data_IF_028727171999
#
_entry.id   IF_028727171999
#
_cell.length_a   1.000
_cell.length_b   1.000
_cell.length_c   1.000
_cell.angle_alpha   90.00
_cell.angle_beta   90.00
_cell.angle_gamma   90.00
#
_symmetry.space_group_name_H-M   'P 1'
#
loop_
_entity.id
_entity.type
_entity.pdbx_description
1 polymer ?
#
# COMPACT_ATOMS: atom_id res chain seq x y z
N UNK A 1 28.13 -7.13 -12.14
CA UNK A 1 27.97 -7.50 -10.51
C UNK A 1 27.25 -9.49 -10.13
N UNK A 2 28.01 -9.56 -9.37
CA UNK A 2 27.99 -11.07 -8.67
C UNK A 2 26.94 -11.07 -8.20
N UNK A 3 25.71 -12.43 -9.04
CA UNK A 3 24.61 -12.79 -7.85
C UNK A 3 24.91 -12.98 -6.51
N UNK A 4 24.53 -12.51 -5.57
CA UNK A 4 24.48 -12.80 -4.13
C UNK A 4 24.61 -14.14 -3.87
N UNK A 5 25.24 -15.02 -3.30
CA UNK A 5 24.69 -16.70 -2.79
C UNK A 5 22.95 -16.96 -2.53
N UNK A 6 22.21 -17.93 -2.47
CA UNK A 6 21.19 -17.79 -2.01
C UNK A 6 21.00 -18.15 -1.11
N UNK A 7 22.26 -18.28 -0.13
CA UNK A 7 21.98 -18.76 1.57
C UNK A 7 22.47 -16.93 1.99
N UNK A 8 22.75 -15.89 1.66
CA UNK A 8 23.04 -14.47 2.01
C UNK A 8 21.87 -14.19 1.81
N UNK A 9 20.56 -14.33 1.02
CA UNK A 9 19.34 -13.63 0.47
C UNK A 9 18.78 -14.07 1.45
N UNK A 10 18.64 -15.20 2.30
CA UNK A 10 18.14 -15.93 3.01
C UNK A 10 18.19 -15.45 4.42
N UNK A 11 19.31 -15.37 4.84
CA UNK A 11 19.70 -14.48 6.07
C UNK A 11 19.53 -13.11 6.21
N UNK A 12 19.59 -12.25 4.69
CA UNK A 12 19.03 -11.00 4.87
C UNK A 12 17.47 -10.87 5.28
N UNK A 13 16.46 -11.56 4.69
CA UNK A 13 15.47 -11.72 4.44
C UNK A 13 14.92 -11.99 5.87
N UNK A 14 15.59 -13.20 6.65
CA UNK A 14 15.43 -13.14 8.28
C UNK A 14 15.46 -12.53 8.98
N UNK A 15 16.48 -11.39 8.88
CA UNK A 15 16.79 -10.18 9.48
C UNK A 15 15.71 -9.06 9.42
N UNK A 16 15.23 -9.44 7.77
CA UNK A 16 14.23 -8.45 8.17
C UNK A 16 12.83 -8.42 8.92
N UNK A 17 12.70 -9.55 8.50
CA UNK A 17 11.73 -10.24 9.19
C UNK A 17 11.34 -10.10 10.48
N UNK A 18 12.55 -10.53 11.57
CA UNK A 18 12.90 -9.83 12.78
C UNK A 18 12.81 -8.44 12.87
N UNK A 19 12.96 -7.83 12.53
CA UNK A 19 12.83 -6.35 12.61
C UNK A 19 11.59 -6.05 12.38
N UNK A 20 10.82 -6.23 11.15
CA UNK A 20 9.28 -5.89 11.28
C UNK A 20 8.94 -7.01 12.57
N UNK A 21 9.22 -8.05 13.14
CA UNK A 21 8.36 -8.44 14.73
C UNK A 21 8.48 -7.13 15.18
N UNK A 22 9.81 -6.65 15.71
CA UNK A 22 10.01 -5.71 16.58
C UNK A 22 9.08 -4.71 16.18
N UNK A 23 9.42 -4.09 15.29
CA UNK A 23 8.81 -2.89 15.26
C UNK A 23 7.47 -2.46 14.62
N UNK A 24 6.94 -3.07 13.55
CA UNK A 24 5.65 -3.22 13.61
C UNK A 24 4.87 -4.50 14.22
N UNK A 25 4.98 -5.17 15.65
CA UNK A 25 4.40 -5.79 16.61
C UNK A 25 4.89 -5.70 17.53
N UNK A 26 5.83 -5.46 18.27
CA UNK A 26 6.04 -5.46 19.25
C UNK A 26 6.57 -4.36 20.16
N UNK A 27 6.98 -3.36 19.43
CA UNK A 27 7.01 -1.70 20.01
C UNK A 27 5.92 -0.98 19.84
N UNK A 28 4.56 -1.14 18.86
CA UNK A 28 3.16 -1.00 18.96
C UNK A 28 2.36 -1.41 20.17
N UNK A 29 2.62 -3.09 20.94
CA UNK A 29 1.49 -3.77 21.54
C UNK A 29 2.44 -2.93 22.42
N UNK A 30 3.77 -2.53 23.24
CA UNK A 30 4.27 -2.22 23.93
C UNK A 30 3.84 -0.52 24.33
N UNK A 31 3.75 0.56 23.31
CA UNK A 31 3.36 1.42 23.70
C UNK A 31 2.18 1.57 23.97
N UNK A 32 1.25 0.65 23.27
CA UNK A 32 -0.03 0.52 24.15
C UNK A 32 -0.42 0.22 25.24
N UNK A 33 0.28 -0.66 25.78
CA UNK A 33 0.09 -1.49 27.40
C UNK A 33 0.85 -0.25 27.78
N UNK A 34 1.85 0.73 27.86
CA UNK A 34 2.34 1.83 28.65
C UNK A 34 1.25 2.76 28.53
N UNK A 35 0.29 3.11 27.38
CA UNK A 35 -0.49 4.29 27.31
C UNK A 35 -1.46 3.85 28.42
N UNK A 36 -1.83 2.97 28.33
CA UNK A 36 -3.18 2.26 28.87
C UNK A 36 -2.82 2.14 30.37
N UNK A 37 -1.65 2.15 30.79
CA UNK A 37 -1.12 1.93 32.52
C UNK A 37 -1.06 3.35 32.79
N UNK A 38 -0.60 4.11 32.03
CA UNK A 38 -0.57 5.39 32.45
C UNK A 38 -1.90 5.98 32.97
N UNK A 39 -2.75 6.25 31.14
CA UNK A 39 -4.40 6.04 31.48
C UNK A 39 -4.81 5.87 32.90
N UNK A 40 -4.81 4.18 33.36
CA UNK A 40 -5.10 3.96 34.27
C UNK A 40 -4.95 4.49 35.63
N UNK A 41 -3.32 4.66 35.98
CA UNK A 41 -2.74 5.26 37.30
C UNK A 41 -3.54 6.86 37.42
N UNK A 42 -3.74 7.39 36.34
CA UNK A 42 -4.36 8.77 37.02
C UNK A 42 -5.97 8.62 36.45
N UNK A 43 -6.86 7.84 36.37
CA UNK A 43 -7.82 7.59 35.71
C UNK A 43 -8.96 8.24 37.61
N UNK A 44 -8.13 8.08 38.40
CA UNK A 44 -8.67 8.75 39.50
C UNK A 44 -8.43 10.14 39.68
N UNK A 45 -7.69 10.90 38.85
CA UNK A 45 -7.70 12.12 39.34
C UNK A 45 -8.01 13.14 37.88
N UNK A 46 -8.72 12.40 37.22
CA UNK A 46 -9.36 13.06 36.09
C UNK A 46 -11.10 13.12 36.29
N UNK A 47 -11.63 14.39 35.92
CA UNK A 47 -13.05 14.51 35.63
C UNK A 47 -13.91 13.09 35.02
N UNK A 48 -15.43 13.06 35.64
CA UNK A 48 -15.77 12.01 34.69
C UNK A 48 -17.02 12.96 34.41
N UNK A 49 -17.78 12.89 32.94
CA UNK A 49 -16.70 12.59 32.24
C UNK A 49 -15.81 13.57 31.56
N UNK A 50 -14.53 12.41 30.58
CA UNK A 50 -13.94 13.40 30.31
C UNK A 50 -13.93 14.33 29.06
N UNK A 51 -13.11 15.33 28.51
CA UNK A 51 -12.91 15.40 27.30
C UNK A 51 -12.49 14.51 26.35
N UNK A 52 -13.20 14.36 25.04
CA UNK A 52 -12.80 13.83 23.91
C UNK A 52 -13.00 13.94 22.34
N UNK A 53 -13.26 14.83 22.15
CA UNK A 53 -13.23 15.67 21.35
C UNK A 53 -13.11 17.17 21.20
N UNK A 54 -13.13 17.65 20.71
CA UNK A 54 -12.62 19.43 20.52
C UNK A 54 -13.01 19.78 19.37
N UNK A 55 -13.92 21.06 19.42
CA UNK A 55 -14.50 21.94 18.08
C UNK A 55 -13.64 22.43 17.56
N UNK A 56 -13.63 23.07 16.13
CA UNK A 56 -12.70 23.82 15.43
C UNK A 56 -12.17 24.83 16.06
N UNK A 57 -12.71 25.82 16.95
CA UNK A 57 -12.41 26.50 18.00
C UNK A 57 -11.51 26.28 18.90
N UNK A 58 -11.35 25.16 19.07
CA UNK A 58 -10.23 24.92 20.11
C UNK A 58 -10.51 23.93 21.79
N UNK A 59 -12.21 24.44 21.64
CA UNK A 59 -12.95 24.13 22.70
C UNK A 59 -13.72 22.90 22.80
N UNK A 60 -13.53 22.12 23.85
CA UNK A 60 -14.10 20.66 24.21
C UNK A 60 -15.33 20.51 23.92
N UNK A 61 -15.94 19.89 22.77
CA UNK A 61 -17.61 19.33 22.54
C UNK A 61 -17.97 18.66 22.84
N UNK A 62 -16.69 17.15 22.89
CA UNK A 62 -17.68 16.02 22.99
C UNK A 62 -17.06 15.19 24.18
N UNK A 63 -17.68 14.67 25.54
CA UNK A 63 -17.51 14.31 26.55
C UNK A 63 -17.85 12.82 26.46
N UNK A 64 -16.90 11.43 26.97
CA UNK A 64 -17.12 10.15 27.54
C UNK A 64 -16.84 9.77 28.54
N UNK A 65 -17.31 8.64 28.97
CA UNK A 65 -16.92 8.46 30.65
C UNK A 65 -15.25 8.04 30.33
N UNK A 66 -14.65 8.61 31.56
CA UNK A 66 -13.46 8.35 32.27
C UNK A 66 -12.78 7.03 31.33
N UNK A 67 -13.45 5.66 32.10
CA UNK A 67 -12.53 4.51 31.66
C UNK A 67 -13.17 3.79 30.34
N UNK A 68 -13.62 4.56 29.36
CA UNK A 68 -13.62 4.28 27.95
C UNK A 68 -12.41 4.53 27.35
N UNK A 69 -11.67 5.88 28.11
CA UNK A 69 -10.57 6.09 27.06
C UNK A 69 -9.36 5.08 27.11
N UNK A 70 -8.83 5.04 28.36
CA UNK A 70 -7.91 2.89 28.18
C UNK A 70 -8.49 1.98 27.46
N UNK A 71 -9.83 1.74 27.27
CA UNK A 71 -10.30 0.88 26.41
C UNK A 71 -10.11 1.28 25.16
N UNK A 72 -10.64 2.05 25.25
CA UNK A 72 -10.23 3.12 23.47
C UNK A 72 -8.62 2.93 22.63
N UNK A 73 -7.80 3.65 23.58
CA UNK A 73 -6.32 3.19 23.32
C UNK A 73 -6.11 1.77 22.78
N UNK A 74 -6.45 0.67 24.17
CA UNK A 74 -6.13 -0.78 23.43
C UNK A 74 -7.15 -1.12 22.38
N UNK A 75 -7.86 -0.93 22.16
CA UNK A 75 -8.41 -1.12 20.91
C UNK A 75 -8.23 -0.69 19.84
N UNK A 76 -7.95 0.26 19.85
CA UNK A 76 -7.01 1.21 18.35
C UNK A 76 -5.60 0.30 18.65
N UNK A 77 -4.86 0.53 19.62
CA UNK A 77 -3.37 0.06 19.40
C UNK A 77 -3.18 -1.13 19.07
N UNK A 78 -3.77 -2.09 19.65
CA UNK A 78 -4.32 -4.01 19.11
C UNK A 78 -4.40 -3.90 17.84
N UNK A 79 -5.85 -3.04 17.57
CA UNK A 79 -6.87 -3.12 16.31
C UNK A 79 -5.58 -2.67 15.07
N UNK A 80 -5.01 -1.71 15.09
CA UNK A 80 -4.26 -0.90 14.00
C UNK A 80 -2.97 -1.60 14.08
N UNK A 81 -2.48 -2.49 14.81
CA UNK A 81 -0.99 -3.09 15.13
C UNK A 81 -1.71 -4.62 14.43
N UNK A 82 -2.62 -5.03 14.53
CA UNK A 82 -3.26 -6.44 13.74
C UNK A 82 -3.39 -5.89 12.16
N UNK A 83 -4.31 -5.02 11.86
CA UNK A 83 -4.48 -4.33 10.88
C UNK A 83 -3.34 -4.56 10.05
N UNK A 84 -2.63 -3.20 10.25
CA UNK A 84 -1.47 -3.30 9.12
C UNK A 84 -0.22 -4.17 9.30
N UNK A 85 0.00 -5.25 10.11
CA UNK A 85 0.58 -6.08 10.50
C UNK A 85 -0.08 -7.31 9.38
N UNK A 86 -1.05 -7.66 9.31
CA UNK A 86 -1.39 -8.67 9.44
C UNK A 86 -1.11 -8.81 7.66
N UNK A 87 -1.37 -7.45 6.96
CA UNK A 87 -0.91 -7.39 5.31
C UNK A 87 0.70 -7.74 4.69
N UNK A 88 1.61 -7.72 5.62
CA UNK A 88 2.67 -7.70 5.65
C UNK A 88 2.75 -9.56 5.96
N UNK A 89 2.24 -9.98 7.10
CA UNK A 89 2.52 -11.05 7.51
C UNK A 89 1.86 -12.14 6.32
N UNK A 90 0.38 -11.49 5.76
CA UNK A 90 0.17 -12.46 4.38
C UNK A 90 1.40 -12.35 3.52
N UNK A 91 1.68 -11.38 3.26
CA UNK A 91 2.57 -11.51 2.08
C UNK A 91 3.66 -12.14 2.25
N UNK A 92 4.00 -12.45 3.61
CA UNK A 92 5.55 -13.32 4.12
C UNK A 92 5.16 -14.58 3.78
N UNK A 93 3.76 -14.86 3.87
CA UNK A 93 4.08 -16.41 3.98
C UNK A 93 4.24 -17.12 2.75
N UNK A 94 4.06 -16.37 1.71
CA UNK A 94 4.66 -16.70 0.52
C UNK A 94 5.86 -16.75 0.07
N UNK A 95 6.62 -16.03 1.10
CA UNK A 95 8.25 -16.37 0.87
C UNK A 95 8.95 -15.28 0.73
N UNK A 96 8.27 -14.09 0.33
CA UNK A 96 9.06 -13.07 -0.43
C UNK A 96 8.92 -11.56 0.64
N UNK A 97 9.91 -11.04 0.92
CA UNK A 97 9.84 -10.17 1.70
C UNK A 97 10.52 -8.48 0.79
N UNK A 98 9.43 -7.88 0.73
CA UNK A 98 9.67 -6.40 -0.66
C UNK A 98 9.83 -4.99 0.57
N UNK A 99 10.07 -3.95 -0.31
CA UNK A 99 10.17 -2.74 0.21
C UNK A 99 8.97 -2.17 1.28
N UNK A 100 8.19 -3.12 0.49
CA UNK A 100 6.53 -2.43 1.19
C UNK A 100 6.16 -3.11 2.62
N UNK A 101 7.09 -3.91 2.91
CA UNK A 101 7.13 -4.92 4.61
C UNK A 101 7.60 -3.80 5.54
N UNK A 102 8.98 -3.63 4.81
CA UNK A 102 9.63 -2.76 5.53
C UNK A 102 9.05 -0.96 5.74
N UNK A 103 8.13 -0.41 5.12
CA UNK A 103 7.33 0.55 5.01
C UNK A 103 6.46 0.60 6.15
N UNK A 104 5.15 -0.82 5.91
CA UNK A 104 4.22 -1.03 6.91
C UNK A 104 4.48 -1.34 8.48
N UNK A 105 6.41 -2.14 8.52
CA UNK A 105 6.45 -2.10 9.82
C UNK A 105 7.39 -0.27 10.42
N UNK A 106 7.54 -0.02 9.58
CA UNK A 106 7.54 2.07 10.21
C UNK A 106 6.57 2.64 9.95
N UNK A 107 5.62 2.51 9.40
CA UNK A 107 4.22 2.86 9.99
C UNK A 107 3.21 2.24 11.23
N UNK A 108 3.86 1.24 11.15
CA UNK A 108 2.80 1.00 12.23
C UNK A 108 3.18 1.66 13.85
N UNK A 109 4.33 1.43 14.23
CA UNK A 109 4.62 2.52 15.08
C UNK A 109 4.81 3.82 15.21
N UNK A 110 4.42 4.46 13.95
CA UNK A 110 4.51 5.62 14.00
C UNK A 110 3.08 6.16 13.48
N UNK A 111 1.72 5.70 13.66
CA UNK A 111 0.50 5.92 13.90
C UNK A 111 0.23 5.38 14.86
N UNK A 112 0.58 3.98 15.39
CA UNK A 112 0.14 3.40 16.98
C UNK A 112 0.64 4.91 17.84
N UNK A 113 1.76 5.07 17.86
CA UNK A 113 2.63 5.96 18.62
C UNK A 113 1.82 7.81 19.00
N UNK A 114 1.67 7.93 17.59
CA UNK A 114 0.93 9.26 17.65
C UNK A 114 -0.08 9.42 17.94
N UNK A 115 -0.92 8.41 17.74
CA UNK A 115 -2.87 8.21 18.33
C UNK A 115 -2.37 8.24 19.71
N UNK A 116 -2.04 7.28 20.27
CA UNK A 116 -1.64 7.05 21.75
C UNK A 116 -1.26 8.32 22.39
N UNK A 117 0.03 8.88 22.05
CA UNK A 117 0.64 10.23 22.26
C UNK A 117 -0.54 10.92 22.43
N UNK A 118 -1.43 11.28 21.51
CA UNK A 118 -2.11 12.16 21.71
C UNK A 118 -3.46 11.84 22.60
N UNK A 119 -4.00 10.77 23.02
CA UNK A 119 -4.93 10.48 23.77
C UNK A 119 -4.42 10.18 24.97
N UNK A 120 -3.48 10.20 25.08
CA UNK A 120 -2.46 9.87 26.68
C UNK A 120 -2.57 11.18 27.08
N UNK A 121 -1.87 11.97 26.35
CA UNK A 121 -1.73 13.39 26.59
C UNK A 121 -3.08 14.03 26.91
N UNK A 122 -3.80 13.91 26.19
CA UNK A 122 -5.05 14.77 25.81
C UNK A 122 -5.74 14.47 27.74
N UNK A 123 -6.28 13.01 28.13
CA UNK A 123 -6.25 12.00 28.59
C UNK A 123 -5.51 12.62 30.58
N UNK A 124 -4.28 12.84 29.96
CA UNK A 124 -3.36 12.79 31.53
C UNK A 124 -3.45 14.95 32.14
N UNK A 125 -3.62 15.46 30.94
CA UNK A 125 -3.55 17.03 31.31
C UNK A 125 -5.17 17.26 31.87
N UNK A 126 -6.09 16.40 31.69
CA UNK A 126 -7.13 16.78 32.75
C UNK A 126 -7.22 16.52 34.37
N UNK A 127 -5.94 15.33 34.42
CA UNK A 127 -5.89 15.51 35.87
C UNK A 127 -5.89 16.42 36.63
N UNK A 128 -6.57 16.51 37.60
CA UNK A 128 -6.89 17.30 38.73
C UNK A 128 -7.59 18.65 38.28
N UNK A 129 -8.26 18.61 36.99
CA UNK A 129 -9.66 18.88 37.10
C UNK A 129 -10.95 18.89 37.65
N UNK A 130 -11.84 20.10 37.65
CA UNK A 130 -12.87 20.06 38.47
C UNK A 130 -14.01 19.57 37.07
N UNK A 131 -14.07 19.97 36.23
CA UNK A 131 -14.33 19.72 34.78
C UNK A 131 -14.55 19.26 33.70
N UNK A 132 -14.64 18.94 33.10
CA UNK A 132 -13.55 18.86 31.37
C UNK A 132 -14.11 19.82 30.50
N UNK A 133 -15.29 20.91 31.11
CA UNK A 133 -15.16 21.91 29.91
C UNK A 133 -13.55 22.64 30.12
N UNK A 134 -13.04 22.45 31.76
CA UNK A 134 -11.96 23.54 31.34
C UNK A 134 -10.64 22.59 30.78
N UNK A 135 -10.99 21.55 30.04
CA UNK A 135 -9.56 21.02 29.48
C UNK A 135 -8.89 21.66 28.53
N UNK A 136 -8.23 21.63 28.34
CA UNK A 136 -6.80 23.04 27.45
C UNK A 136 -7.15 22.47 25.65
N UNK A 137 -6.95 23.20 25.12
CA UNK A 137 -7.06 22.92 23.68
C UNK A 137 -6.15 21.77 23.11
N UNK A 138 -6.84 21.17 21.99
CA UNK A 138 -6.22 20.02 21.01
C UNK A 138 -4.78 20.06 20.63
N UNK A 139 -4.22 21.32 20.32
CA UNK A 139 -3.00 21.33 19.80
C UNK A 139 -1.89 21.07 19.97
N UNK A 140 -1.74 21.57 21.25
CA UNK A 140 -0.20 20.86 21.73
C UNK A 140 -0.39 19.23 21.73
N UNK A 141 -1.03 18.75 22.21
CA UNK A 141 -1.02 16.81 22.03
C UNK A 141 -1.12 16.82 20.26
N UNK A 142 -1.66 17.22 19.54
CA UNK A 142 -1.52 17.04 17.89
C UNK A 142 0.47 16.72 17.84
N UNK A 143 0.98 18.24 18.17
CA UNK A 143 2.02 18.30 17.90
C UNK A 143 3.12 17.39 18.76
N UNK A 144 2.98 17.37 19.78
CA UNK A 144 3.46 15.68 20.27
C UNK A 144 3.02 14.55 19.52
N UNK A 145 1.81 14.51 19.09
CA UNK A 145 1.51 13.12 18.73
C UNK A 145 2.24 13.21 17.62
N UNK A 146 2.58 13.93 16.50
CA UNK A 146 2.72 14.51 15.16
C UNK A 146 3.91 13.94 15.57
N UNK A 147 5.08 14.55 16.48
CA UNK A 147 6.28 14.32 16.49
C UNK A 147 7.10 13.19 16.93
N UNK A 148 6.10 12.29 17.67
CA UNK A 148 6.21 10.85 18.24
C UNK A 148 6.06 9.82 16.63
N UNK A 149 5.11 10.17 16.20
CA UNK A 149 4.64 9.97 14.89
C UNK A 149 6.14 9.62 13.98
N UNK A 150 6.47 10.85 13.69
CA UNK A 150 7.54 11.41 12.87
C UNK A 150 9.14 10.19 13.78
N UNK A 151 9.41 10.45 14.62
CA UNK A 151 10.44 9.95 15.26
C UNK A 151 10.41 8.08 15.15
N UNK A 152 9.42 7.62 15.73
CA UNK A 152 9.13 6.18 15.65
C UNK A 152 9.16 5.87 14.13
N UNK A 153 8.67 6.28 12.90
CA UNK A 153 8.68 6.00 11.48
C UNK A 153 9.82 5.75 11.52
N UNK A 154 10.99 6.98 11.39
CA UNK A 154 12.13 7.22 11.02
C UNK A 154 12.89 6.36 11.85
N UNK A 155 13.17 5.84 13.16
CA UNK A 155 13.81 5.53 13.97
C UNK A 155 13.71 3.65 13.45
N UNK A 156 12.20 3.89 13.00
CA UNK A 156 11.90 2.39 12.49
C UNK A 156 12.27 1.66 11.03
N UNK A 157 12.26 2.90 10.30
CA UNK A 157 12.64 2.82 9.14
C UNK A 157 14.10 2.88 8.67
N UNK A 158 15.09 3.56 10.17
CA UNK A 158 16.60 3.23 9.44
C UNK A 158 17.00 1.99 9.99
N UNK A 159 16.04 1.78 11.31
CA UNK A 159 16.53 0.51 11.72
C UNK A 159 16.35 -0.92 10.79
N UNK A 160 15.41 -0.74 10.19
CA UNK A 160 15.39 -2.09 9.04
C UNK A 160 15.88 -2.34 7.79
N UNK A 161 16.42 -3.51 7.82
CA UNK A 161 17.59 -3.89 6.32
C UNK A 161 16.79 -3.79 5.22
N UNK A 162 17.25 -2.97 4.01
CA UNK A 162 16.76 -2.95 3.03
C UNK A 162 16.92 -4.38 2.21
N UNK A 163 15.71 -4.93 2.01
CA UNK A 163 15.69 -5.89 0.90
C UNK A 163 15.60 -5.57 0.19
N UNK A 164 15.93 -6.23 -1.16
CA UNK A 164 15.80 -5.66 -2.62
C UNK A 164 15.53 -7.43 -3.12
N UNK A 165 14.46 -7.44 -3.23
CA UNK A 165 13.96 -9.19 -3.82
C UNK A 165 14.48 -8.87 -5.43
N UNK A 166 15.43 -9.57 -5.59
CA UNK A 166 16.24 -9.83 -7.10
C UNK A 166 14.40 -10.92 -7.47
N UNK A 167 12.90 -10.51 -8.15
CA UNK A 167 12.72 -11.53 -8.75
C UNK A 167 13.38 -12.52 -9.61
N UNK A 168 13.07 -13.47 -9.30
CA UNK A 168 13.82 -14.30 -10.08
C UNK A 168 13.76 -13.57 -11.79
N UNK A 169 15.12 -12.85 -12.46
CA UNK A 169 15.04 -12.62 -13.54
C UNK A 169 14.91 -14.26 -14.53
N UNK A 170 13.71 -14.45 -15.15
CA UNK A 170 13.53 -15.66 -15.95
C UNK A 170 14.29 -14.77 -17.03
N UNK A 171 15.33 -15.14 -17.32
CA UNK A 171 15.74 -14.71 -18.84
C UNK A 171 15.07 -15.12 -19.74
N UNK A 172 14.43 -14.54 -20.70
CA UNK A 172 13.43 -15.13 -22.26
C UNK A 172 14.22 -15.61 -22.76
N UNK A 173 14.13 -17.46 -22.20
CA UNK A 173 14.94 -18.15 -23.16
C UNK A 173 13.78 -18.46 -24.29
N UNK A 174 13.22 -17.97 -25.08
CA UNK A 174 12.33 -18.25 -26.14
C UNK A 174 12.89 -18.14 -26.97
N UNK A 175 13.20 -19.21 -28.18
CA UNK A 175 13.07 -18.89 -29.37
C UNK A 175 13.09 -17.70 -30.00
N UNK A 176 13.02 -16.20 -29.82
CA UNK A 176 12.67 -14.97 -30.41
C UNK A 176 12.12 -15.37 -32.27
N UNK A 177 11.33 -15.38 -32.27
CA UNK A 177 10.64 -15.45 -33.71
C UNK A 177 11.16 -14.58 -34.25
N UNK A 178 11.97 -15.08 -35.43
CA UNK A 178 13.10 -14.35 -36.79
C UNK A 178 11.59 -14.03 -37.23
N UNK A 179 11.47 -12.13 -37.42
CA UNK A 179 10.48 -11.93 -37.81
C UNK A 179 10.68 -11.76 -39.59
N UNK A 180 10.35 -11.88 -40.50
CA UNK A 180 10.61 -11.28 -42.04
C UNK A 180 10.63 -9.88 -42.10
N UNK A 181 11.18 -9.42 -42.97
CA UNK A 181 10.81 -7.87 -43.62
C UNK A 181 9.61 -7.71 -44.10
N UNK A 182 8.69 -7.13 -43.38
CA UNK A 182 7.54 -6.39 -43.81
C UNK A 182 6.28 -7.04 -42.72
N UNK A 183 6.75 -8.00 -42.34
CA UNK A 183 5.96 -9.16 -40.83
C UNK A 183 5.20 -8.42 -40.20
N UNK A 184 3.66 -8.35 -39.74
CA UNK A 184 2.92 -7.91 -38.41
C UNK A 184 3.16 -8.58 -37.55
N UNK A 185 3.81 -8.76 -36.35
CA UNK A 185 3.25 -9.76 -35.06
C UNK A 185 2.80 -8.58 -34.27
N UNK A 186 1.86 -9.21 -33.98
CA UNK A 186 1.00 -8.42 -32.88
C UNK A 186 0.88 -9.23 -31.70
N UNK A 187 1.03 -9.17 -30.05
CA UNK A 187 0.47 -9.93 -29.00
C UNK A 187 -0.61 -9.14 -28.35
N UNK A 188 -1.54 -9.64 -27.78
CA UNK A 188 -2.50 -9.36 -26.85
C UNK A 188 -2.71 -9.96 -26.03
N UNK A 189 -3.53 -9.34 -24.85
CA UNK A 189 -3.75 -10.06 -23.69
C UNK A 189 -4.75 -9.46 -22.65
N UNK A 190 -5.60 -9.90 -21.56
CA UNK A 190 -6.09 -9.19 -20.61
C UNK A 190 -5.84 -9.30 -19.37
N UNK A 191 -5.31 -8.74 -18.69
CA UNK A 191 -4.68 -8.69 -17.01
C UNK A 191 -5.95 -8.45 -16.16
N UNK A 192 -6.58 -9.05 -15.61
CA UNK A 192 -7.28 -8.52 -14.68
C UNK A 192 -6.97 -9.10 -12.70
N UNK A 193 -7.63 -8.16 -12.31
CA UNK A 193 -7.59 -8.49 -10.63
C UNK A 193 -8.45 -9.85 -10.55
N UNK A 194 -7.43 -10.85 -9.51
CA UNK A 194 -8.15 -11.70 -9.07
C UNK A 194 -9.15 -11.62 -8.13
N UNK A 195 -10.07 -13.04 -8.45
CA UNK A 195 -11.56 -13.12 -7.73
C UNK A 195 -11.20 -12.66 -6.76
N UNK A 196 -10.72 -12.78 -5.25
CA UNK A 196 -10.52 -12.11 -4.30
C UNK A 196 -10.68 -11.41 -3.75
N UNK A 197 -10.09 -10.46 -4.63
CA UNK A 197 -9.91 -8.99 -4.82
C UNK A 197 -10.53 -7.93 -5.84
N UNK A 198 -11.31 -8.42 -6.62
CA UNK A 198 -12.83 -8.06 -7.14
C UNK A 198 -14.07 -8.66 -5.81
N UNK A 199 -13.73 -9.44 -5.54
CA UNK A 199 -14.93 -9.70 -4.51
C UNK A 199 -15.01 -8.46 -3.08
N UNK A 200 -13.96 -8.61 -2.83
CA UNK A 200 -13.60 -7.54 -1.30
C UNK A 200 -14.55 -5.81 -2.07
N UNK A 201 -13.89 -5.87 -3.14
CA UNK A 201 -13.92 -4.09 -3.95
C UNK A 201 -15.06 -4.21 -4.35
N UNK A 202 -15.65 -5.11 -4.70
CA UNK A 202 -17.46 -5.16 -5.14
C UNK A 202 -18.39 -5.22 -4.13
N UNK A 203 -17.88 -6.33 -3.28
CA UNK A 203 -18.55 -5.91 -1.29
C UNK A 203 -18.71 -4.96 -0.88
N UNK A 204 -17.41 -4.31 -1.17
CA UNK A 204 -17.27 -2.86 -0.33
C UNK A 204 -18.25 -1.63 -1.28
N UNK A 205 -18.48 -1.76 -2.27
CA UNK A 205 -19.34 -0.55 -3.16
C UNK A 205 -20.75 -1.29 -2.57
N UNK A 206 -21.20 -2.16 -2.57
CA UNK A 206 -22.46 -2.80 -2.54
C UNK A 206 -22.66 -2.75 -0.85
N UNK A 207 -22.10 -2.69 0.00
CA UNK A 207 -21.90 -2.10 1.44
C UNK A 207 -22.15 -0.61 1.06
N UNK A 208 -21.57 0.46 0.73
CA UNK A 208 -21.61 1.51 0.53
C UNK A 208 -22.99 1.86 0.42
N UNK A 209 -23.27 1.55 -0.93
CA UNK A 209 -24.44 1.59 -1.27
C UNK A 209 -25.52 1.17 -0.35
N UNK A 210 -25.72 0.12 0.20
CA UNK A 210 -26.65 -0.46 1.13
C UNK A 210 -26.96 0.23 2.09
N UNK A 211 -25.73 0.92 2.93
CA UNK A 211 -25.86 2.12 3.90
C UNK A 211 -25.90 3.43 3.31
N UNK A 212 -26.11 3.98 2.64
CA UNK A 212 -26.78 5.29 1.51
C UNK A 212 -28.52 4.61 2.04
N UNK A 213 -28.79 3.75 1.15
CA UNK A 213 -30.27 3.62 1.22
C UNK A 213 -31.09 3.12 2.82
N UNK A 214 -30.24 2.93 3.51
CA UNK A 214 -30.89 2.54 5.00
C UNK A 214 -30.64 4.05 5.67
N UNK A 215 -29.31 4.50 5.57
CA UNK A 215 -29.55 6.02 6.13
C UNK A 215 -30.80 7.30 5.00
N UNK A 216 -30.80 6.60 3.78
CA UNK A 216 -31.84 7.48 3.23
C UNK A 216 -33.55 6.90 4.11
N UNK A 217 -33.89 5.98 3.94
CA UNK A 217 -34.91 5.36 4.55
C UNK A 217 -35.18 5.63 6.19
N UNK A 218 -33.59 5.90 6.42
CA UNK A 218 -34.21 6.42 7.86
C UNK A 218 -33.93 8.13 7.97
N UNK A 219 -34.19 8.86 7.33
CA UNK A 219 -34.57 10.09 7.37
C UNK A 219 -32.98 11.14 7.68
N UNK A 220 -31.61 10.10 7.08
CA UNK A 220 -30.95 10.24 7.88
C UNK A 220 -29.84 11.44 6.75
N UNK A 221 -29.04 12.09 6.84
CA UNK A 221 -28.49 13.26 6.19
C UNK A 221 -27.13 12.98 5.70
N UNK A 222 -26.42 11.67 5.31
CA UNK A 222 -25.06 11.39 5.25
C UNK A 222 -25.52 10.65 3.82
N UNK A 223 -26.63 9.84 3.49
CA UNK A 223 -26.75 9.17 2.68
C UNK A 223 -26.28 9.76 1.07
N UNK A 224 -26.09 11.04 0.54
CA UNK A 224 -25.71 11.92 -0.36
C UNK A 224 -24.34 11.28 -0.56
N UNK A 225 -23.65 11.63 0.98
CA UNK A 225 -22.31 11.40 0.72
C UNK A 225 -21.66 10.29 0.11
N UNK A 226 -22.48 8.52 0.99
CA UNK A 226 -22.11 7.79 0.38
C UNK A 226 -22.49 7.09 -0.92
N UNK A 227 -23.40 7.81 -1.43
CA UNK A 227 -23.48 7.54 -2.74
C UNK A 227 -22.46 7.90 -3.43
N UNK A 228 -22.08 9.02 -3.20
CA UNK A 228 -20.90 9.58 -4.21
C UNK A 228 -19.68 8.89 -3.83
N UNK A 229 -19.45 8.38 -2.96
CA UNK A 229 -18.16 7.80 -2.04
C UNK A 229 -18.66 6.11 -3.17
N UNK A 230 -19.80 5.37 -3.09
CA UNK A 230 -20.03 4.34 -3.87
C UNK A 230 -19.66 4.71 -5.24
N UNK A 231 -20.09 5.92 -5.98
CA UNK A 231 -20.14 5.91 -7.38
C UNK A 231 -18.80 6.13 -7.66
N UNK A 232 -18.10 7.11 -6.66
CA UNK A 232 -16.09 7.04 -6.84
C UNK A 232 -15.72 5.70 -6.89
N UNK A 233 -15.93 4.98 -5.99
CA UNK A 233 -14.83 3.98 -6.04
C UNK A 233 -15.36 2.74 -6.86
N UNK A 234 -16.86 2.70 -7.47
CA UNK A 234 -17.42 1.75 -8.59
C UNK A 234 -17.00 2.59 -10.10
N UNK A 235 -16.89 3.62 -10.32
CA UNK A 235 -15.78 4.01 -11.36
C UNK A 235 -14.21 4.05 -11.18
N UNK A 236 -13.98 4.30 -10.22
CA UNK A 236 -12.11 4.01 -9.95
C UNK A 236 -12.01 1.90 -10.19
N UNK A 237 -12.83 1.16 -9.72
CA UNK A 237 -12.88 -0.49 -10.06
C UNK A 237 -13.04 -0.51 -11.22
N UNK A 238 -14.13 0.29 -12.19
CA UNK A 238 -14.41 -0.26 -13.58
C UNK A 238 -12.96 0.70 -14.30
N UNK A 239 -12.26 1.80 -13.67
CA UNK A 239 -11.28 1.94 -14.51
C UNK A 239 -10.22 1.17 -14.62
N UNK A 240 -9.19 0.61 -13.32
CA UNK A 240 -8.30 0.25 -12.92
C UNK A 240 -8.27 -1.50 -12.51
N UNK A 241 -9.48 -2.65 -12.53
CA UNK A 241 -9.86 -3.76 -12.22
C UNK A 241 -9.20 -4.70 -13.30
N UNK A 242 -8.89 -4.16 -15.03
CA UNK A 242 -8.80 -5.07 -15.96
C UNK A 242 -8.09 -3.86 -17.08
N UNK A 243 -6.92 -4.76 -17.82
CA UNK A 243 -6.81 -3.65 -18.46
C UNK A 243 -6.01 -4.72 -19.63
N UNK A 244 -6.35 -4.29 -20.84
CA UNK A 244 -5.64 -5.06 -22.28
C UNK A 244 -4.12 -4.29 -22.08
N UNK A 245 -3.29 -5.32 -22.47
CA UNK A 245 -1.87 -5.47 -22.48
C UNK A 245 -1.46 -5.68 -24.26
N UNK A 246 -0.61 -5.08 -24.85
CA UNK A 246 -0.40 -5.81 -26.19
C UNK A 246 0.60 -4.85 -26.86
N UNK A 247 1.13 -5.68 -27.43
CA UNK A 247 2.27 -5.79 -27.72
C UNK A 247 2.77 -5.43 -29.56
N UNK A 248 3.26 -4.49 -29.92
CA UNK A 248 3.24 -4.09 -31.63
C UNK A 248 4.04 -3.44 -32.22
N UNK A 249 3.98 -3.26 -33.73
CA UNK A 249 5.50 -2.37 -34.02
C UNK A 249 5.36 -0.77 -33.55
N UNK A 250 4.70 -0.44 -32.53
CA UNK A 250 4.50 1.00 -31.61
C UNK A 250 5.09 0.53 -30.41
N UNK A 251 5.59 -0.40 -29.88
CA UNK A 251 5.70 -0.76 -28.28
C UNK A 251 4.67 -1.35 -27.70
N UNK A 252 4.79 -1.20 -26.60
CA UNK A 252 4.01 -1.98 -25.10
C UNK A 252 2.85 -0.95 -24.94
N UNK A 253 1.40 -1.20 -24.78
CA UNK A 253 0.70 -0.49 -24.64
C UNK A 253 -0.05 -1.31 -23.66
N UNK A 254 -0.46 -0.46 -22.43
CA UNK A 254 -1.62 -1.01 -21.57
C UNK A 254 -2.37 -0.17 -21.44
N UNK A 255 -3.93 -0.34 -21.49
CA UNK A 255 -4.90 0.27 -21.44
C UNK A 255 -6.02 0.11 -21.06
N UNK A 256 -6.86 0.63 -19.90
CA UNK A 256 -8.02 0.16 -19.31
C UNK A 256 -9.03 0.09 -19.91
N UNK A 257 -10.45 -0.50 -19.87
CA UNK A 257 -11.48 -0.65 -20.55
C UNK A 257 -12.13 0.68 -20.81
N UNK A 258 -12.19 2.06 -20.03
CA UNK A 258 -12.74 3.21 -20.51
C UNK A 258 -11.25 3.70 -21.00
N UNK A 259 -10.46 3.86 -21.18
CA UNK A 259 -9.23 3.90 -22.34
C UNK A 259 -8.08 4.82 -21.01
N UNK A 260 -8.97 5.29 -19.95
CA UNK A 260 -7.97 6.02 -18.86
C UNK A 260 -8.06 5.20 -18.01
N UNK A 261 -6.97 4.71 -16.62
CA UNK A 261 -5.47 4.94 -17.77
C UNK A 261 -4.80 4.35 -18.38
N UNK A 262 -4.15 4.83 -19.42
CA UNK A 262 -3.30 4.03 -20.33
C UNK A 262 -1.51 4.08 -20.05
N UNK A 263 -1.23 3.58 -20.44
CA UNK A 263 0.12 3.45 -20.40
C UNK A 263 0.66 2.93 -21.64
N UNK A 264 1.55 3.47 -22.26
CA UNK A 264 2.46 3.40 -23.47
C UNK A 264 4.18 3.47 -23.47
N UNK A 265 4.98 2.21 -23.65
CA UNK A 265 6.04 2.14 -23.94
C UNK A 265 6.64 1.93 -25.59
N UNK A 266 7.13 3.68 -26.68
CA UNK A 266 7.73 2.99 -27.53
C UNK A 266 8.75 1.84 -27.86
N UNK A 267 8.96 1.58 -29.27
CA UNK A 267 10.04 0.62 -29.37
C UNK A 267 11.63 1.59 -29.39
N UNK A 268 11.67 2.77 -29.34
CA UNK A 268 13.02 3.58 -29.32
C UNK A 268 13.24 3.99 -27.79
N UNK A 269 12.65 3.95 -26.91
CA UNK A 269 12.58 4.41 -25.86
C UNK A 269 12.75 2.57 -24.76
N UNK A 270 12.64 1.76 -25.35
CA UNK A 270 13.03 0.29 -24.75
C UNK A 270 14.78 0.10 -24.52
N UNK A 271 15.21 0.12 -23.44
CA UNK A 271 16.74 -0.10 -22.92
C UNK A 271 16.72 -1.34 -23.24
N UNK A 272 15.80 -2.53 -22.18
CA UNK A 272 16.34 -3.92 -21.82
C UNK A 272 14.56 -4.30 -21.04
N UNK A 273 14.38 -5.47 -21.91
CA UNK A 273 12.97 -6.23 -21.10
C UNK A 273 13.60 -7.57 -20.57
N UNK A 274 12.65 -7.48 -19.51
CA UNK A 274 12.71 -8.57 -18.49
C UNK A 274 11.74 -9.29 -18.28
N UNK A 275 11.79 -11.03 -18.26
CA UNK A 275 10.44 -11.26 -17.39
C UNK A 275 10.41 -11.14 -16.28
N UNK A 276 9.77 -10.59 -15.33
CA UNK A 276 9.90 -10.76 -13.56
C UNK A 276 8.75 -11.60 -12.82
N UNK A 277 8.85 -12.52 -12.03
CA UNK A 277 8.32 -12.86 -11.06
C UNK A 277 7.71 -11.12 -10.03
N UNK A 278 6.43 -10.93 -9.91
CA UNK A 278 5.90 -9.78 -9.19
C UNK A 278 4.78 -10.70 -8.18
N UNK A 279 5.14 -10.17 -6.90
CA UNK A 279 3.99 -10.04 -5.52
C UNK A 279 3.39 -8.34 -5.42
N UNK A 280 2.06 -8.82 -5.68
CA UNK A 280 1.54 -7.43 -5.83
C UNK A 280 2.05 -6.25 -4.62
N UNK A 281 1.63 -7.33 -3.25
CA UNK A 281 1.95 -6.57 -2.03
C UNK A 281 3.60 -6.55 -1.91
N UNK A 282 3.92 -7.08 -2.17
CA UNK A 282 5.59 -6.98 -1.48
C UNK A 282 6.13 -6.30 -2.72
N UNK A 283 6.06 -6.03 -3.58
CA UNK A 283 6.88 -5.01 -4.27
C UNK A 283 6.30 -3.74 -4.43
N UNK A 284 5.03 -3.71 -4.64
CA UNK A 284 4.01 -2.71 -5.16
C UNK A 284 3.14 -2.22 -4.08
N UNK A 285 2.87 -2.85 -3.31
CA UNK A 285 2.16 -2.68 -2.02
C UNK A 285 0.54 -2.56 -1.74
N UNK A 286 0.41 -3.22 -3.05
CA UNK A 286 -1.12 -3.67 -3.18
C UNK A 286 -1.38 -4.02 -4.97
N UNK A 287 -2.54 -4.49 -5.21
CA UNK A 287 -3.04 -4.44 -6.49
C UNK A 287 -3.37 -3.04 -7.23
N UNK A 288 -2.96 -3.53 -8.96
CA UNK A 288 -3.87 -2.16 -9.10
C UNK A 288 -2.85 -0.96 -9.84
N UNK A 289 -3.13 0.11 -10.35
CA UNK A 289 -1.64 1.25 -11.21
C UNK A 289 -0.84 1.46 -9.65
N UNK A 290 0.33 1.29 -9.62
CA UNK A 290 1.40 1.71 -8.45
C UNK A 290 2.49 1.99 -9.21
N UNK A 291 2.96 2.86 -7.79
CA UNK A 291 4.65 3.22 -7.98
C UNK A 291 5.04 2.71 -6.79
N UNK A 292 6.26 1.65 -7.02
CA UNK A 292 6.56 0.79 -6.18
C UNK A 292 7.76 1.77 -5.23
N UNK A 293 8.03 1.52 -3.98
CA UNK A 293 8.77 1.87 -3.13
C UNK A 293 10.51 2.04 -4.15
N UNK A 294 10.63 1.69 -5.06
CA UNK A 294 12.05 1.24 -5.50
C UNK A 294 12.08 2.09 -6.76
N UNK A 295 10.85 2.55 -6.75
CA UNK A 295 10.46 3.60 -8.35
C UNK A 295 9.89 3.41 -9.46
N UNK A 296 10.06 1.99 -9.46
CA UNK A 296 9.64 1.28 -10.73
C UNK A 296 7.58 1.20 -11.03
N UNK A 297 7.16 1.81 -11.84
CA UNK A 297 6.06 1.84 -12.03
C UNK A 297 5.05 0.69 -12.43
N UNK A 298 3.97 -0.10 -12.11
CA UNK A 298 3.39 -0.91 -12.38
C UNK A 298 2.00 -1.18 -12.98
N UNK A 299 1.81 -1.73 -13.34
CA UNK A 299 0.12 -2.15 -13.58
C UNK A 299 0.28 -3.57 -13.16
N UNK A 300 -0.18 -3.24 -11.99
CA UNK A 300 -0.06 -4.84 -11.27
C UNK A 300 -1.07 -5.29 -10.52
N UNK A 301 -1.54 -6.73 -11.21
CA UNK A 301 -3.62 -6.90 -10.66
C UNK A 301 -3.00 -8.64 -10.34
N UNK A 302 -2.48 -8.93 -10.25
CA UNK A 302 -1.92 -10.60 -9.80
C UNK A 302 -0.75 -10.67 -9.81
N UNK A 303 -0.82 -11.86 -8.82
CA UNK A 303 0.65 -12.65 -8.45
C UNK A 303 1.57 -13.28 -10.04
N UNK A 304 2.50 -13.21 -10.14
CA UNK A 304 3.06 -14.31 -11.36
C UNK A 304 3.58 -13.31 -12.05
N UNK A 305 3.94 -13.82 -13.24
CA UNK A 305 4.85 -13.75 -14.52
C UNK A 305 4.40 -12.18 -14.96
N UNK A 306 5.27 -11.33 -14.80
CA UNK A 306 5.42 -9.45 -15.72
C UNK A 306 6.42 -9.36 -16.62
N UNK A 307 6.11 -8.41 -17.36
CA UNK A 307 6.46 -8.03 -18.74
C UNK A 307 7.47 -6.73 -17.74
N UNK A 308 8.67 -6.70 -17.64
CA UNK A 308 9.78 -5.40 -17.00
C UNK A 308 10.46 -4.31 -18.28
N UNK A 309 9.64 -3.24 -17.96
CA UNK A 309 10.46 -2.86 -19.55
C UNK A 309 11.44 -1.38 -18.56
N UNK A 310 12.77 -1.32 -19.18
CA UNK A 310 13.60 -0.46 -18.72
C UNK A 310 13.73 0.57 -20.03
N UNK A 311 13.32 2.09 -19.39
CA UNK A 311 13.20 3.21 -20.58
C UNK A 311 14.51 3.84 -20.91
N UNK A 312 14.98 4.78 -21.50
CA UNK A 312 16.05 5.51 -21.57
C UNK A 312 16.13 6.41 -20.71
N UNK A 313 15.01 6.90 -20.63
CA UNK A 313 14.57 7.73 -19.47
C UNK A 313 15.00 7.56 -17.72
N UNK A 314 16.17 5.85 -17.96
CA UNK A 314 16.02 5.20 -15.92
C UNK A 314 14.60 4.70 -15.96
N UNK A 315 13.34 5.38 -16.09
CA UNK A 315 12.06 4.46 -15.25
C UNK A 315 12.23 3.60 -15.65
N UNK A 316 11.51 2.39 -14.62
CA UNK A 316 10.67 1.46 -15.18
C UNK A 316 9.10 1.03 -14.65
N UNK A 317 9.17 0.19 -16.09
CA UNK A 317 7.37 0.01 -16.34
C UNK A 317 7.17 -1.40 -16.14
N UNK A 318 6.13 -2.12 -14.93
CA UNK A 318 5.99 -3.26 -15.06
C UNK A 318 4.41 -3.44 -15.44
N UNK A 319 4.54 -4.96 -16.05
CA UNK A 319 2.95 -5.12 -15.91
C UNK A 319 3.00 -6.70 -16.20
N UNK A 320 1.97 -7.08 -15.18
CA UNK A 320 1.57 -8.59 -14.96
C UNK A 320 0.84 -9.03 -15.88
N UNK A 321 0.91 -9.96 -16.31
CA UNK A 321 0.17 -10.50 -17.57
C UNK A 321 0.82 -12.43 -17.81
N UNK A 322 -0.27 -12.81 -18.61
CA UNK A 322 -0.39 -14.72 -18.75
C UNK A 322 0.87 -14.44 -20.04
N UNK A 323 1.41 -15.55 -20.25
CA UNK A 323 2.47 -15.89 -21.50
C UNK A 323 3.24 -14.30 -21.21
N UNK A 324 4.03 -13.97 -20.26
CA UNK A 324 4.82 -12.68 -20.47
C UNK A 324 5.86 -12.76 -21.35
N UNK A 325 6.42 -14.38 -20.88
CA UNK A 325 7.94 -14.60 -22.20
C UNK A 325 7.59 -14.78 -23.52
N UNK A 326 6.62 -14.84 -23.95
CA UNK A 326 6.02 -14.21 -25.80
C UNK A 326 5.91 -12.91 -25.70
N UNK A 327 5.21 -11.77 -24.85
CA UNK A 327 5.30 -10.74 -25.48
C UNK A 327 6.56 -9.82 -24.53
N UNK A 328 7.47 -10.55 -23.93
CA UNK A 328 8.95 -9.89 -23.78
C UNK A 328 9.63 -10.30 -25.13
N UNK A 329 9.71 -11.54 -25.20
CA UNK A 329 10.55 -12.14 -27.10
C UNK A 329 9.97 -11.35 -27.89
N UNK A 330 8.69 -11.26 -28.04
CA UNK A 330 8.23 -10.41 -29.01
C UNK A 330 8.51 -8.70 -28.94
N UNK A 331 8.86 -8.35 -27.62
CA UNK A 331 9.16 -6.65 -27.85
C UNK A 331 10.30 -6.53 -28.03
N UNK A 332 11.28 -7.76 -27.41
CA UNK A 332 12.84 -7.45 -28.15
C UNK A 332 12.73 -8.12 -29.48
N UNK A 333 12.35 -8.53 -29.92
CA UNK A 333 12.28 -8.73 -31.62
C UNK A 333 12.18 -7.56 -32.74
N UNK A 334 10.93 -6.92 -32.01
CA UNK A 334 10.07 -5.91 -33.12
C UNK A 334 11.28 -4.55 -32.45
N UNK A 335 11.92 -4.45 -31.24
CA UNK A 335 13.14 -3.38 -30.80
C UNK A 335 14.15 -3.33 -31.63
N UNK A 336 15.04 -4.67 -31.80
CA UNK A 336 15.86 -5.13 -32.60
C UNK A 336 15.92 -5.05 -34.17
N UNK A 337 14.52 -5.07 -34.79
CA UNK A 337 14.17 -5.07 -36.06
C UNK A 337 14.26 -3.35 -36.24
N UNK A 338 13.53 -2.77 -35.05
CA UNK A 338 13.43 -1.52 -35.53
C UNK A 338 15.05 -0.90 -35.20
N UNK A 339 16.09 -0.91 -34.56
CA UNK A 339 17.31 -0.65 -34.44
C UNK A 339 18.12 -0.89 -35.67
N UNK A 340 17.95 -1.76 -36.45
CA UNK A 340 18.20 -2.71 -37.28
C UNK A 340 17.49 -1.93 -39.00
N UNK A 341 16.45 -1.61 -38.56
CA UNK A 341 15.62 -0.83 -40.02
C UNK A 341 16.47 1.07 -40.21
N UNK A 342 16.52 1.38 -38.90
CA UNK A 342 16.74 2.90 -39.00
C UNK A 342 18.75 2.95 -38.95
N UNK A 343 19.34 2.02 -38.94
CA UNK A 343 20.49 2.34 -39.89
C UNK A 343 20.74 1.97 -40.98
N UNK A 344 19.74 1.80 -42.04
CA UNK A 344 19.93 1.63 -43.25
C UNK A 344 19.09 2.79 -43.90
#
# INVERSE_FOLDING_TARGET
MTAAAPDQDRARVSRARRAFVWFGIVVPVVLTATAVVIQLAVMGQVPDPVAVHWGVGGEPDGYAAAWSVPLLSAGLGVGMTVLLSAFALIGAREGEWGPTMRFLGSLTPAVVGGILMIITWTFVAQAGLTTATDADGIVEPLVWGGATAIVLGVVAWVSQPRVVVSGGTVRATTEIPSLARGERAVWVRTTSLGSAGMVVLVGATVILFALALFDFAAAGGVWPVLLIVAGVLALVILATVMFRVRVDAEGLKVVSPLGVPRFSVPLDQIVDVRVVSVNPMADFGGWGVRKGLDGRTGVVLRRGDAVEVSRASGSTFVVTVDDATTAAGLLLALRDRDARGGAA
#
